data_IF_445027821570
#
_entry.id   IF_445027821570
#
_cell.length_a   1.000
_cell.length_b   1.000
_cell.length_c   1.000
_cell.angle_alpha   90.00
_cell.angle_beta   90.00
_cell.angle_gamma   90.00
#
_symmetry.space_group_name_H-M   'P 1'
#
loop_
_entity.id
_entity.type
_entity.pdbx_description
1 polymer ?
#
# COMPACT_ATOMS: atom_id res chain seq x y z
N UNK A 1 13.65 -15.36 -14.70
CA UNK A 1 13.56 -16.39 -13.74
C UNK A 1 13.08 -15.12 -12.75
N UNK A 2 11.77 -15.62 -11.88
CA UNK A 2 11.39 -14.13 -11.04
C UNK A 2 12.47 -14.20 -9.61
N UNK A 3 12.91 -13.32 -9.34
CA UNK A 3 13.89 -13.29 -7.93
C UNK A 3 12.72 -12.21 -6.42
N UNK A 4 12.62 -13.55 -5.55
CA UNK A 4 12.34 -13.10 -4.64
C UNK A 4 12.88 -11.52 -3.90
N UNK A 5 13.93 -12.11 -3.85
CA UNK A 5 14.74 -11.13 -2.86
C UNK A 5 14.57 -10.03 -3.88
N UNK A 6 15.44 -10.01 -5.00
CA UNK A 6 15.47 -8.73 -5.44
C UNK A 6 14.09 -7.27 -5.43
N UNK A 7 12.85 -8.30 -5.70
CA UNK A 7 10.94 -7.93 -5.82
C UNK A 7 10.91 -7.54 -5.02
N UNK A 8 11.29 -8.08 -3.57
CA UNK A 8 11.16 -7.51 -1.75
C UNK A 8 12.16 -6.40 -1.93
N UNK A 9 13.36 -6.12 -2.51
CA UNK A 9 14.45 -4.85 -2.24
C UNK A 9 13.82 -3.86 -3.12
N UNK A 10 12.98 -4.00 -4.22
CA UNK A 10 12.43 -3.04 -5.13
C UNK A 10 11.19 -2.28 -4.18
N UNK A 11 10.39 -3.46 -3.69
CA UNK A 11 9.55 -2.93 -2.66
C UNK A 11 9.81 -1.75 -1.83
N UNK A 12 10.53 -2.61 -0.98
CA UNK A 12 11.39 -1.46 -0.04
C UNK A 12 11.49 0.33 -0.68
N UNK A 13 12.40 0.08 -1.89
CA UNK A 13 12.59 0.97 -2.58
C UNK A 13 11.35 2.11 -3.09
N UNK A 14 10.04 1.35 -3.11
CA UNK A 14 9.09 1.82 -3.50
C UNK A 14 8.85 2.37 -2.35
N UNK A 15 8.52 2.06 -1.57
CA UNK A 15 8.03 2.34 -0.16
C UNK A 15 8.74 3.80 0.05
N UNK A 16 10.09 3.88 0.14
CA UNK A 16 10.80 4.92 0.89
C UNK A 16 10.79 6.18 -0.62
N UNK A 17 10.50 5.86 -1.69
CA UNK A 17 10.48 6.74 -2.70
C UNK A 17 8.75 7.80 -3.21
N UNK A 18 7.85 6.58 -2.22
CA UNK A 18 6.67 7.17 -1.88
C UNK A 18 6.64 8.12 -0.63
N UNK A 19 7.40 7.54 0.32
CA UNK A 19 7.42 8.21 1.74
C UNK A 19 8.46 9.93 1.29
N UNK A 20 9.47 9.39 0.64
CA UNK A 20 10.29 10.85 0.64
C UNK A 20 9.35 11.57 -0.44
N UNK A 21 8.82 11.60 -1.20
CA UNK A 21 7.82 12.43 -2.24
C UNK A 21 6.60 13.41 -1.05
N UNK A 22 5.88 12.28 -0.14
CA UNK A 22 5.10 12.54 0.75
C UNK A 22 5.80 13.64 1.71
N UNK A 23 6.81 13.05 1.88
CA UNK A 23 7.75 14.49 3.25
C UNK A 23 7.74 15.90 2.42
N UNK A 24 8.52 15.47 1.11
CA UNK A 24 8.32 16.85 0.66
C UNK A 24 6.91 17.81 0.45
N UNK A 25 6.07 16.90 -0.06
CA UNK A 25 4.35 17.50 -0.78
C UNK A 25 4.15 18.11 0.93
N UNK A 26 4.55 17.43 1.84
CA UNK A 26 3.45 18.10 3.22
C UNK A 26 4.59 17.97 4.27
N UNK A 27 5.86 18.55 4.10
CA UNK A 27 6.46 19.12 4.88
C UNK A 27 6.60 18.37 6.02
N UNK A 28 6.56 17.08 6.27
CA UNK A 28 6.45 16.25 7.50
C UNK A 28 7.86 15.10 7.82
N UNK A 29 8.17 14.27 8.11
CA UNK A 29 9.12 13.58 7.99
C UNK A 29 8.79 11.83 9.01
N UNK A 30 7.94 11.33 8.06
CA UNK A 30 7.54 10.12 8.53
C UNK A 30 8.62 9.13 7.94
N UNK A 31 8.27 7.94 9.42
CA UNK A 31 9.39 6.94 9.26
C UNK A 31 9.20 5.73 8.56
N UNK A 32 9.95 5.00 8.19
CA UNK A 32 9.88 3.92 6.90
C UNK A 32 9.07 2.84 8.21
N UNK A 33 8.33 2.43 7.29
CA UNK A 33 7.20 1.46 8.02
C UNK A 33 7.51 0.48 8.39
N UNK A 34 6.89 -0.80 9.37
CA UNK A 34 7.28 -2.21 9.55
C UNK A 34 6.64 -2.42 8.04
N UNK A 35 7.50 -3.82 7.58
CA UNK A 35 6.69 -3.90 6.65
C UNK A 35 6.80 -5.75 6.67
N UNK A 36 5.92 -6.05 6.68
CA UNK A 36 5.70 -7.43 7.10
C UNK A 36 4.98 -8.76 4.94
N UNK A 37 5.85 -9.40 4.97
CA UNK A 37 5.09 -10.51 4.02
C UNK A 37 4.26 -11.23 4.30
N UNK A 38 3.27 -11.59 3.94
CA UNK A 38 2.22 -12.69 4.40
C UNK A 38 2.75 -13.34 3.10
N UNK A 39 1.82 -15.06 3.26
CA UNK A 39 2.27 -16.10 2.36
C UNK A 39 0.81 -16.56 1.43
N UNK A 40 -0.21 -16.42 3.12
CA UNK A 40 -1.50 -16.44 2.07
C UNK A 40 -2.26 -15.80 2.49
N UNK A 41 -3.37 -16.25 1.71
CA UNK A 41 -4.84 -15.31 2.04
C UNK A 41 -4.50 -14.39 0.38
N UNK A 42 -5.92 -13.64 0.41
CA UNK A 42 -6.68 -12.88 -0.53
C UNK A 42 -6.20 -11.48 -0.68
N UNK A 43 -5.99 -10.79 0.30
CA UNK A 43 -5.75 -9.92 0.59
C UNK A 43 -4.18 -9.19 -0.04
N UNK A 44 -4.38 -8.18 -1.00
CA UNK A 44 -2.65 -7.89 -1.66
C UNK A 44 -2.15 -7.43 -0.92
N UNK A 45 -2.57 -6.42 -0.22
CA UNK A 45 -2.08 -5.39 0.91
C UNK A 45 -3.04 -5.16 2.09
N UNK A 46 -2.31 -4.16 3.03
CA UNK A 46 -3.01 -3.95 4.33
C UNK A 46 -2.22 -2.73 4.97
N UNK A 47 -2.97 -1.71 5.24
CA UNK A 47 -1.73 -0.47 6.45
C UNK A 47 -2.67 -0.94 7.32
N UNK A 48 -1.66 -0.88 8.57
CA UNK A 48 -2.49 -1.00 10.14
C UNK A 48 -1.98 0.45 10.34
N UNK A 49 -2.88 1.35 10.34
CA UNK A 49 -2.34 3.13 10.88
C UNK A 49 -1.69 3.21 12.00
N UNK A 50 -2.20 2.75 12.99
CA UNK A 50 -2.00 2.85 14.46
C UNK A 50 -0.52 2.12 14.58
N UNK A 51 -0.57 1.07 14.08
CA UNK A 51 0.89 0.19 14.21
C UNK A 51 1.91 0.88 13.23
N UNK A 52 1.78 2.09 12.33
CA UNK A 52 2.88 2.42 11.51
C UNK A 52 3.13 1.13 10.96
N UNK A 53 2.47 0.24 10.13
CA UNK A 53 3.15 -1.19 9.50
C UNK A 53 2.10 -1.45 8.27
N UNK A 54 2.78 -2.34 7.09
CA UNK A 54 2.36 -2.55 6.10
C UNK A 54 2.48 -3.99 5.85
N UNK A 55 1.29 -4.48 5.64
CA UNK A 55 1.66 -6.20 5.13
C UNK A 55 1.46 -6.39 3.46
N UNK A 56 2.83 -7.05 2.95
CA UNK A 56 1.88 -7.52 1.41
C UNK A 56 1.75 -8.86 1.43
N UNK A 57 0.88 -9.20 0.64
CA UNK A 57 0.93 -10.83 0.30
C UNK A 57 1.99 -10.93 -1.09
N UNK A 58 2.90 -11.90 -0.44
CA UNK A 58 4.12 -12.19 -1.53
C UNK A 58 3.78 -12.88 -2.87
N UNK A 59 2.57 -13.73 -2.49
CA UNK A 59 1.97 -14.83 -3.76
C UNK A 59 1.56 -13.83 -4.44
N UNK A 60 0.39 -13.02 -4.33
CA UNK A 60 0.04 -11.93 -4.76
C UNK A 60 0.75 -10.63 -5.61
N UNK A 61 2.02 -10.35 -5.02
CA UNK A 61 2.84 -9.44 -5.28
C UNK A 61 3.83 -10.14 -6.64
N UNK A 62 3.85 -11.61 -6.57
CA UNK A 62 4.84 -11.92 -7.19
C UNK A 62 3.70 -12.08 -8.39
N UNK A 63 2.85 -12.31 -8.72
CA UNK A 63 1.76 -12.64 -9.55
C UNK A 63 1.09 -11.35 -10.35
N UNK A 64 1.18 -10.60 -9.57
CA UNK A 64 0.99 -9.13 -10.19
C UNK A 64 1.88 -8.24 -9.78
N UNK A 65 3.54 -8.86 -10.24
CA UNK A 65 4.42 -7.43 -9.85
C UNK A 65 3.96 -5.96 -10.11
N UNK A 66 3.93 -5.81 -11.80
CA UNK A 66 3.65 -4.40 -11.89
C UNK A 66 2.96 -3.96 -11.43
N UNK A 67 1.42 -4.35 -11.24
CA UNK A 67 0.15 -3.92 -10.40
C UNK A 67 0.88 -3.43 -9.38
N UNK A 68 1.55 -4.20 -8.21
CA UNK A 68 2.32 -3.84 -6.90
C UNK A 68 3.26 -2.80 -6.66
N UNK A 69 4.22 -2.84 -8.03
CA UNK A 69 5.03 -1.27 -8.00
C UNK A 69 4.27 -0.22 -8.19
N UNK A 70 3.04 -0.19 -8.84
CA UNK A 70 2.33 0.92 -9.66
C UNK A 70 1.45 1.34 -8.77
N UNK A 71 0.78 0.67 -8.39
CA UNK A 71 -0.75 1.05 -7.44
C UNK A 71 -0.75 0.21 -6.44
N UNK A 72 -0.39 -0.81 -5.74
CA UNK A 72 -0.48 -1.85 -4.61
C UNK A 72 0.02 -1.06 -3.31
N UNK A 73 1.43 -1.34 -4.31
CA UNK A 73 2.36 -0.21 -2.78
C UNK A 73 2.56 0.81 -2.04
N UNK A 74 2.39 2.00 -2.97
CA UNK A 74 1.83 2.95 -2.89
C UNK A 74 0.42 3.29 -2.47
N UNK A 75 -0.33 2.17 -2.82
CA UNK A 75 -1.91 2.54 -1.90
C UNK A 75 -1.88 2.37 -0.53
N UNK A 76 -0.66 1.52 -0.17
CA UNK A 76 -0.51 0.81 1.22
C UNK A 76 0.09 1.89 2.22
N UNK A 77 0.81 3.29 1.07
CA UNK A 77 1.67 3.95 2.09
C UNK A 77 0.76 5.06 1.84
N UNK A 78 -0.03 5.19 1.10
CA UNK A 78 -0.62 6.24 1.08
C UNK A 78 -1.80 6.53 2.39
N UNK A 79 -2.27 5.34 2.50
CA UNK A 79 -2.83 5.30 3.73
C UNK A 79 -2.47 5.66 4.94
N UNK A 80 -0.94 5.37 4.99
CA UNK A 80 -0.40 6.02 6.23
C UNK A 80 -0.55 7.01 6.40
N UNK A 81 0.29 7.76 5.42
CA UNK A 81 0.55 9.27 5.07
C UNK A 81 -0.82 9.96 5.38
N UNK A 82 -1.98 9.50 4.67
CA UNK A 82 -3.11 10.46 5.12
C UNK A 82 -3.25 10.27 6.23
N UNK A 83 -3.71 8.95 7.30
CA UNK A 83 -4.12 9.14 8.42
C UNK A 83 -2.99 9.86 9.01
N UNK A 84 -1.49 10.12 9.10
CA UNK A 84 -0.87 11.04 9.63
C UNK A 84 -0.84 12.32 9.58
N UNK A 85 -1.14 12.96 8.04
CA UNK A 85 -1.03 13.96 7.71
C UNK A 85 -2.34 14.51 7.80
N UNK A 86 -3.46 13.60 7.62
CA UNK A 86 -4.93 14.32 7.19
C UNK A 86 -6.05 13.79 8.37
N UNK A 87 -5.48 12.55 9.47
CA UNK A 87 -6.48 12.01 10.00
C UNK A 87 -6.89 10.85 9.66
N UNK A 88 -7.37 10.97 8.17
CA UNK A 88 -8.28 10.16 7.22
C UNK A 88 -7.77 8.45 7.34
N UNK A 89 -8.41 7.86 8.51
CA UNK A 89 -8.59 6.63 8.23
C UNK A 89 -9.16 5.68 7.24
N UNK A 90 -9.36 5.64 6.20
CA UNK A 90 -10.42 5.25 5.16
C UNK A 90 -9.99 5.54 3.75
N UNK A 91 -10.46 5.74 2.79
CA UNK A 91 -10.51 6.30 1.17
C UNK A 91 -11.41 7.61 0.88
N UNK A 92 -11.04 8.63 2.35
CA UNK A 92 -11.68 9.82 1.85
C UNK A 92 -10.68 10.29 1.72
N UNK A 93 -10.92 12.14 1.25
CA UNK A 93 -10.42 12.79 0.90
C UNK A 93 -9.06 13.22 0.62
N UNK A 94 -8.29 12.80 1.92
CA UNK A 94 -6.88 12.66 2.23
C UNK A 94 -6.50 11.33 1.89
N UNK A 95 -6.93 10.30 1.91
CA UNK A 95 -5.94 9.67 1.08
C UNK A 95 -6.41 10.03 -0.58
N UNK A 96 -7.50 9.97 -1.00
CA UNK A 96 -7.15 10.79 -2.32
C UNK A 96 -6.19 11.85 -2.69
N UNK A 97 -5.93 12.97 -2.09
CA UNK A 97 -5.12 13.93 -2.38
C UNK A 97 -3.77 13.29 -2.31
N UNK A 98 -3.28 12.36 -1.36
CA UNK A 98 -1.74 11.52 -1.45
C UNK A 98 -1.73 10.69 -2.68
N UNK A 99 -2.65 9.89 -2.94
CA UNK A 99 -2.98 9.35 -4.26
C UNK A 99 -2.51 9.94 -5.30
N UNK A 100 -3.12 11.63 -5.41
CA UNK A 100 -3.44 12.53 -6.25
C UNK A 100 -2.27 12.66 -6.79
N UNK A 101 -1.47 13.35 -5.29
CA UNK A 101 0.49 13.78 -5.36
C UNK A 101 0.87 12.65 -5.87
N UNK A 102 0.90 11.58 -6.03
CA UNK A 102 1.81 10.62 -6.37
C UNK A 102 1.08 10.35 -7.88
N UNK A 103 0.20 10.95 -8.41
CA UNK A 103 0.11 10.46 -9.71
C UNK A 103 -0.55 9.80 -9.98
N UNK A 104 -1.45 8.79 -8.78
CA UNK A 104 -2.32 7.73 -9.33
C UNK A 104 -3.35 7.84 -9.37
N UNK A 105 -4.21 7.79 -9.76
CA UNK A 105 -5.47 7.48 -9.73
C UNK A 105 -6.28 6.57 -8.76
N UNK A 106 -7.07 7.14 -7.86
CA UNK A 106 -7.48 7.34 -6.70
C UNK A 106 -8.62 5.34 -6.86
N UNK A 107 -8.31 4.31 -6.59
CA UNK A 107 -9.46 3.28 -6.57
C UNK A 107 -9.09 2.48 -5.67
N UNK A 108 -10.25 2.10 -4.83
CA UNK A 108 -10.81 1.83 -3.58
C UNK A 108 -10.10 0.36 -3.59
N UNK A 109 -10.27 -0.46 -4.94
CA UNK A 109 -10.25 -1.96 -5.14
C UNK A 109 -9.55 -2.25 -6.57
N UNK A 110 -8.62 -3.16 -6.30
CA UNK A 110 -7.81 -3.12 -7.40
C UNK A 110 -8.88 -4.70 -7.97
N UNK A 111 -7.68 -4.94 -9.27
CA UNK A 111 -8.59 -6.10 -10.13
C UNK A 111 -8.02 -7.40 -10.38
N UNK A 112 -6.93 -7.81 -8.94
CA UNK A 112 -6.30 -9.25 -8.88
C UNK A 112 -7.12 -10.34 -9.36
N UNK A 113 -6.75 -11.31 -9.44
CA UNK A 113 -7.33 -12.47 -9.22
C UNK A 113 -7.82 -13.28 -7.83
N UNK A 114 -7.41 -12.41 -6.56
CA UNK A 114 -7.94 -12.57 -5.11
C UNK A 114 -9.61 -11.87 -5.49
N UNK A 115 -9.74 -11.28 -6.20
CA UNK A 115 -10.68 -10.17 -6.03
C UNK A 115 -11.79 -11.91 -6.81
N UNK A 116 -11.60 -12.73 -7.21
CA UNK A 116 -12.43 -13.57 -7.29
C UNK A 116 -12.92 -14.11 -5.91
N UNK A 117 -12.56 -14.13 -4.83
CA UNK A 117 -12.82 -13.99 -3.62
C UNK A 117 -13.63 -12.52 -2.85
N UNK A 118 -13.92 -12.03 -3.39
CA UNK A 118 -13.51 -10.54 -2.63
C UNK A 118 -14.93 -10.86 -1.62
N UNK A 119 -15.86 -11.89 -1.77
CA UNK A 119 -16.29 -11.29 -0.64
C UNK A 119 -15.73 -11.80 0.65
N UNK A 120 -14.55 -12.25 0.66
CA UNK A 120 -13.56 -12.64 1.91
C UNK A 120 -12.90 -11.23 2.55
N UNK A 121 -12.72 -10.22 2.02
CA UNK A 121 -12.51 -9.01 2.35
C UNK A 121 -12.69 -8.60 3.36
N UNK A 122 -11.54 -8.15 4.16
CA UNK A 122 -11.58 -7.73 5.24
C UNK A 122 -12.40 -6.66 5.52
N UNK A 123 -13.25 -6.37 6.79
CA UNK A 123 -14.12 -5.50 6.92
C UNK A 123 -13.92 -5.12 7.66
N UNK A 124 -12.88 -5.32 9.07
CA UNK A 124 -12.44 -5.02 10.04
C UNK A 124 -11.62 -3.73 10.40
N UNK A 125 -11.76 -2.73 9.95
CA UNK A 125 -11.02 -1.49 10.43
C UNK A 125 -9.85 -1.50 9.36
N UNK A 126 -9.45 -2.49 8.38
CA UNK A 126 -8.54 -2.50 7.69
C UNK A 126 -8.46 -2.52 6.42
N UNK A 127 -7.77 -2.00 5.73
CA UNK A 127 -7.69 -1.03 4.64
C UNK A 127 -6.90 -1.08 3.49
N UNK A 128 -7.54 -1.73 1.89
CA UNK A 128 -6.58 -1.90 0.86
C UNK A 128 -6.45 -0.98 -0.06
#
# INVERSE_FOLDING_TARGET
MFDVTAMKSKSQQIIWDVLEKCNETYKVELDFPDLHWVMIGTTAGRAYLNLWKIELNLQLCKENWEDFQKETIPHEVAHLVAYKVFGDAGHGEGWKSVMRSLGIVPQRCHSYESDHVKGKRSLNGMYN
#
